data_IF_984432036467
#
_entry.id   IF_984432036467
#
_cell.length_a   1.000
_cell.length_b   1.000
_cell.length_c   1.000
_cell.angle_alpha   90.00
_cell.angle_beta   90.00
_cell.angle_gamma   90.00
#
_symmetry.space_group_name_H-M   'P 1'
#
loop_
_entity.id
_entity.type
_entity.pdbx_description
1 polymer ?
#
# COMPACT_ATOMS: atom_id res chain seq x y z
N UNK A 1 10.15 -6.78 16.88
CA UNK A 1 9.95 -6.54 15.59
C UNK A 1 9.65 -4.86 15.23
N UNK A 2 9.57 -4.48 13.94
CA UNK A 2 9.05 -3.06 14.31
C UNK A 2 7.58 -3.19 13.88
N UNK A 3 6.61 -2.39 14.28
CA UNK A 3 5.50 -2.41 13.49
C UNK A 3 5.59 -1.46 12.19
N UNK A 4 4.76 -1.92 11.15
CA UNK A 4 4.35 -1.30 9.77
C UNK A 4 2.90 -0.59 9.70
N UNK A 5 3.11 -0.09 8.45
CA UNK A 5 0.97 0.11 8.28
C UNK A 5 1.13 -0.26 6.46
N UNK A 6 -0.27 -0.60 6.65
CA UNK A 6 -0.68 -0.43 4.89
C UNK A 6 -0.91 1.03 4.31
N UNK A 7 -0.72 0.96 3.11
CA UNK A 7 -1.51 2.24 2.70
C UNK A 7 -2.38 1.74 1.81
N UNK A 8 -3.40 1.94 1.44
CA UNK A 8 -4.57 1.33 0.13
C UNK A 8 -5.63 2.07 -0.30
N UNK A 9 -6.07 2.71 -1.84
CA UNK A 9 -7.15 2.92 -1.77
C UNK A 9 -8.37 1.77 -2.37
N UNK A 10 -9.40 2.36 -1.79
CA UNK A 10 -10.44 1.31 -2.12
C UNK A 10 -11.70 2.23 -2.61
N UNK A 11 -12.29 1.39 -3.32
CA UNK A 11 -14.04 2.02 -3.88
C UNK A 11 -14.81 2.02 -3.19
N UNK A 12 -15.87 1.79 -3.04
CA UNK A 12 -17.15 2.18 -2.37
C UNK A 12 -17.31 0.65 -1.99
N UNK A 13 -17.16 -0.53 -2.99
CA UNK A 13 -17.19 -1.72 -2.40
C UNK A 13 -15.85 -2.21 -2.04
N UNK A 14 -14.88 -1.91 -1.55
CA UNK A 14 -13.64 -2.52 -0.98
C UNK A 14 -12.81 -2.66 -2.14
N UNK A 15 -13.22 -2.25 -3.50
CA UNK A 15 -12.20 -2.67 -4.45
C UNK A 15 -10.97 -1.77 -4.41
N UNK A 16 -9.99 -2.84 -5.05
CA UNK A 16 -8.61 -2.11 -4.95
C UNK A 16 -8.24 -2.69 -6.59
N UNK A 17 -8.70 -2.92 -7.60
CA UNK A 17 -8.36 -2.90 -8.77
C UNK A 17 -8.75 -3.84 -9.30
N UNK A 18 -8.53 -3.79 -11.33
CA UNK A 18 -9.70 -4.75 -12.16
C UNK A 18 -8.03 -4.89 -13.01
N UNK A 19 -8.85 -6.02 -13.34
CA UNK A 19 -7.55 -6.27 -14.84
C UNK A 19 -6.07 -5.93 -14.44
N UNK A 20 -5.26 -5.94 -13.19
CA UNK A 20 -3.93 -5.80 -12.42
C UNK A 20 -4.09 -4.23 -12.39
N UNK A 21 -4.96 -3.71 -12.66
CA UNK A 21 -4.67 -1.91 -12.54
C UNK A 21 -5.46 -1.09 -11.79
N UNK A 22 -5.59 0.21 -11.73
CA UNK A 22 -6.42 0.96 -10.65
C UNK A 22 -7.30 1.66 -11.96
N UNK A 23 -8.68 1.39 -11.77
CA UNK A 23 -9.52 1.85 -12.61
C UNK A 23 -9.85 3.27 -12.43
N UNK A 24 -8.81 4.36 -11.37
CA UNK A 24 -9.55 5.25 -11.61
C UNK A 24 -8.02 6.26 -11.65
N UNK A 25 -8.37 7.55 -11.97
CA UNK A 25 -6.61 8.25 -11.42
C UNK A 25 -7.03 9.51 -11.00
N UNK A 26 -6.15 9.31 -9.85
CA UNK A 26 -6.20 10.63 -8.64
C UNK A 26 -5.23 11.09 -8.06
N UNK A 27 -4.67 12.34 -9.29
CA UNK A 27 -3.36 12.94 -9.00
C UNK A 27 -3.12 13.08 -7.36
N UNK A 28 -4.35 13.76 -6.67
CA UNK A 28 -4.35 13.98 -5.18
C UNK A 28 -3.30 13.22 -4.20
N UNK A 29 -4.77 12.02 -4.69
CA UNK A 29 -4.07 10.60 -3.92
C UNK A 29 -2.66 10.32 -4.12
N UNK A 30 -2.09 10.04 -5.10
CA UNK A 30 -0.62 9.63 -6.07
C UNK A 30 0.04 10.45 -4.86
N UNK A 31 -0.04 11.90 -4.89
CA UNK A 31 0.53 13.02 -3.57
C UNK A 31 0.45 12.40 -2.58
N UNK A 32 -0.77 12.32 -2.47
CA UNK A 32 -0.65 11.79 -0.83
C UNK A 32 -0.13 10.33 -0.27
N UNK A 33 -0.05 9.73 -1.03
CA UNK A 33 0.44 8.60 -0.82
C UNK A 33 2.22 8.40 -0.76
N UNK A 34 2.43 9.41 -2.07
CA UNK A 34 4.25 9.98 -1.73
C UNK A 34 4.60 10.65 -0.51
N UNK A 35 3.63 11.43 0.05
CA UNK A 35 3.49 12.29 1.37
C UNK A 35 3.99 11.43 2.62
N UNK A 36 2.94 10.23 2.28
CA UNK A 36 2.76 9.10 3.67
C UNK A 36 4.01 8.22 3.71
N UNK A 37 4.12 7.98 2.28
CA UNK A 37 5.14 7.00 2.22
C UNK A 37 6.70 7.48 2.44
N UNK A 38 6.96 8.51 1.82
CA UNK A 38 8.39 9.00 1.58
C UNK A 38 8.80 9.59 2.93
N UNK A 39 7.79 10.34 3.56
CA UNK A 39 8.02 11.24 4.84
C UNK A 39 9.17 12.31 4.96
N UNK A 40 9.77 12.50 5.64
CA UNK A 40 11.20 12.99 5.95
C UNK A 40 12.52 12.03 5.49
N UNK A 41 12.22 10.81 4.70
CA UNK A 41 13.24 10.29 4.55
C UNK A 41 13.19 8.46 5.50
N UNK A 42 13.98 7.90 4.51
CA UNK A 42 14.20 6.63 5.49
C UNK A 42 13.28 5.77 5.70
N UNK A 43 12.31 5.91 5.09
CA UNK A 43 11.38 4.86 4.88
C UNK A 43 11.18 3.64 4.21
N UNK A 44 10.36 2.37 4.08
CA UNK A 44 10.78 1.60 3.06
C UNK A 44 9.03 0.93 2.77
N UNK A 45 8.63 0.69 1.58
CA UNK A 45 7.80 0.34 1.16
C UNK A 45 7.82 -1.26 0.78
N UNK A 46 7.29 -1.72 0.71
CA UNK A 46 7.18 -3.50 0.33
C UNK A 46 5.59 -3.52 -0.54
N UNK A 47 6.42 -4.48 -1.63
CA UNK A 47 5.35 -4.76 -2.53
C UNK A 47 5.41 -5.91 -3.56
N UNK A 48 4.31 -6.64 -3.68
CA UNK A 48 4.40 -7.69 -4.67
C UNK A 48 5.17 -7.28 -6.17
N UNK A 49 5.35 -8.36 -6.94
CA UNK A 49 6.23 -8.08 -7.97
C UNK A 49 5.09 -7.83 -9.12
N UNK A 50 3.52 -8.20 -9.15
CA UNK A 50 2.92 -7.24 -9.78
C UNK A 50 2.77 -6.05 -9.50
N UNK A 51 2.75 -5.55 -8.78
CA UNK A 51 2.10 -3.77 -8.37
C UNK A 51 3.49 -3.76 -8.43
N UNK A 52 5.06 -3.59 -8.60
CA UNK A 52 6.37 -3.49 -9.19
C UNK A 52 6.26 -3.39 -10.59
N UNK A 53 5.80 -4.23 -11.31
CA UNK A 53 5.75 -4.25 -12.44
C UNK A 53 4.68 -2.99 -13.02
N UNK A 54 3.67 -2.67 -12.35
CA UNK A 54 2.77 -1.29 -12.83
C UNK A 54 3.36 -0.36 -12.55
N UNK A 55 4.42 -0.41 -11.83
CA UNK A 55 5.07 1.41 -11.87
C UNK A 55 5.46 1.59 -13.01
N UNK A 56 5.38 2.86 -14.04
CA UNK A 56 6.42 2.80 -15.02
C UNK A 56 7.39 2.98 -14.87
N UNK A 57 8.83 2.32 -16.07
CA UNK A 57 10.05 1.81 -15.69
C UNK A 57 10.67 3.19 -14.98
N UNK A 58 10.06 4.96 -15.82
CA UNK A 58 10.56 5.89 -14.75
C UNK A 58 10.56 6.49 -13.66
N UNK A 59 9.70 5.89 -12.66
CA UNK A 59 9.10 5.73 -11.79
C UNK A 59 9.56 4.87 -11.00
N UNK A 60 10.22 3.87 -11.13
CA UNK A 60 10.44 2.92 -9.89
C UNK A 60 12.13 2.64 -10.11
N UNK A 61 12.92 2.87 -9.31
CA UNK A 61 12.23 2.02 -7.60
C UNK A 61 11.76 3.86 -7.79
N UNK A 62 10.96 3.71 -6.63
CA UNK A 62 9.77 4.72 -5.86
C UNK A 62 11.18 5.81 -5.30
N UNK A 63 11.35 6.47 -5.22
CA UNK A 63 12.82 8.03 -4.93
C UNK A 63 12.42 7.89 -4.16
N UNK A 64 13.70 8.25 -3.25
CA UNK A 64 13.32 8.41 -0.99
C UNK A 64 12.98 7.50 -0.13
N UNK A 65 12.85 5.87 -0.96
CA UNK A 65 12.40 5.09 -0.18
C UNK A 65 13.46 3.39 -0.28
N UNK A 66 13.21 3.17 0.21
CA UNK A 66 13.56 1.71 -0.12
C UNK A 66 12.55 0.62 -0.61
N UNK A 67 13.04 0.41 -1.79
CA UNK A 67 11.75 -0.63 -2.34
C UNK A 67 12.41 -2.09 -1.98
N UNK A 68 11.05 -2.77 -1.55
CA UNK A 68 11.53 -3.92 -0.79
C UNK A 68 10.48 -4.85 -1.67
N UNK A 69 10.26 -5.80 -2.53
CA UNK A 69 9.79 -6.50 -3.74
C UNK A 69 9.90 -8.10 -3.17
N UNK A 70 8.21 -7.88 -2.94
CA UNK A 70 8.31 -9.99 -2.67
C UNK A 70 8.17 -10.77 -4.54
N UNK A 71 9.11 -11.80 -4.41
CA UNK A 71 8.41 -12.60 -5.68
C UNK A 71 9.52 -14.07 -5.09
N UNK A 72 8.32 -14.87 -5.64
CA UNK A 72 8.50 -16.46 -5.53
C UNK A 72 9.92 -16.61 -6.20
N UNK A 73 10.21 -15.90 -7.55
CA UNK A 73 11.06 -16.25 -8.35
C UNK A 73 12.70 -15.91 -8.32
N UNK A 74 13.27 -17.48 -8.21
CA UNK A 74 15.08 -16.87 -8.06
C UNK A 74 15.86 -16.42 -9.07
N UNK A 75 15.21 -16.81 -10.07
CA UNK A 75 15.73 -16.16 -11.47
C UNK A 75 15.33 -14.21 -11.90
N UNK A 76 14.35 -13.88 -10.77
CA UNK A 76 14.34 -12.40 -11.08
C UNK A 76 15.49 -11.69 -11.12
N UNK A 77 15.66 -10.69 -12.22
CA UNK A 77 17.18 -9.62 -12.05
C UNK A 77 16.73 -8.41 -10.61
N UNK A 78 17.35 -8.74 -10.07
CA UNK A 78 16.90 -7.03 -8.78
C UNK A 78 17.46 -6.13 -9.24
N UNK A 79 16.45 -5.31 -9.53
CA UNK A 79 16.88 -3.48 -9.68
C UNK A 79 18.25 -3.40 -8.69
N UNK A 80 19.09 -2.03 -8.91
CA UNK A 80 20.06 -1.54 -8.40
C UNK A 80 19.09 -0.58 -7.27
N UNK A 81 19.09 -0.81 -6.18
CA UNK A 81 18.52 -0.56 -4.99
C UNK A 81 17.35 -0.78 -4.67
N UNK A 82 17.23 -1.74 -4.83
CA UNK A 82 16.04 -2.67 -4.42
C UNK A 82 16.49 -3.79 -3.47
N UNK A 83 15.70 -3.97 -2.95
CA UNK A 83 15.56 -5.30 -1.95
C UNK A 83 14.61 -6.60 -2.35
N UNK A 84 15.41 -7.88 -2.78
CA UNK A 84 14.02 -8.64 -2.95
C UNK A 84 14.12 -9.45 -1.93
N UNK A 85 12.41 -10.01 -1.62
CA UNK A 85 12.19 -10.75 -0.41
C UNK A 85 11.12 -12.26 -1.23
N UNK A 86 11.88 -13.26 -0.44
CA UNK A 86 10.74 -14.61 -1.14
C UNK A 86 9.56 -14.89 -0.30
N UNK A 87 9.24 -14.35 0.92
CA UNK A 87 8.05 -14.25 2.11
C UNK A 87 8.41 -13.00 2.77
N UNK A 88 6.95 -12.86 3.36
CA UNK A 88 6.73 -11.61 3.95
C UNK A 88 7.48 -11.27 4.99
N UNK A 89 8.06 -11.87 6.08
CA UNK A 89 8.98 -12.41 6.96
C UNK A 89 10.57 -11.46 6.59
N UNK A 90 10.63 -12.29 5.94
CA UNK A 90 12.40 -11.50 4.61
C UNK A 90 12.03 -10.83 4.50
N UNK A 91 10.53 -9.88 3.93
CA UNK A 91 10.57 -8.55 3.35
C UNK A 91 10.68 -7.67 5.14
N UNK A 92 9.90 -8.06 5.88
CA UNK A 92 9.63 -6.90 6.90
C UNK A 92 11.46 -7.11 7.70
N UNK A 93 12.06 -7.91 7.83
CA UNK A 93 13.58 -8.29 7.97
C UNK A 93 14.39 -7.27 7.04
N UNK A 94 14.23 -7.15 5.89
CA UNK A 94 14.52 -5.81 5.01
C UNK A 94 14.47 -4.68 5.54
N UNK A 95 13.62 -4.64 6.11
CA UNK A 95 13.12 -3.52 6.23
C UNK A 95 13.56 -2.69 8.31
N UNK A 96 14.78 -3.64 8.82
CA UNK A 96 14.75 -3.37 9.79
C UNK A 96 15.51 -2.05 10.01
N UNK A 97 16.28 -1.61 9.64
CA UNK A 97 16.85 0.01 9.43
C UNK A 97 15.87 1.47 9.14
N UNK A 98 14.84 1.02 8.52
CA UNK A 98 14.11 2.29 8.33
C UNK A 98 13.28 2.32 9.10
N UNK A 99 12.84 3.87 9.13
CA UNK A 99 12.35 4.88 10.04
C UNK A 99 10.90 4.30 9.82
N UNK A 100 9.85 3.88 8.83
CA UNK A 100 8.65 3.44 8.90
C UNK A 100 8.66 2.53 7.96
N UNK A 101 7.64 1.82 7.78
CA UNK A 101 7.37 0.88 6.87
C UNK A 101 5.90 0.05 6.31
N UNK A 102 5.64 0.42 5.23
CA UNK A 102 4.62 0.59 4.29
C UNK A 102 4.39 -0.71 3.60
N UNK A 103 3.39 -1.32 3.54
CA UNK A 103 2.72 -2.37 2.52
C UNK A 103 1.90 -1.45 1.48
N UNK A 104 2.48 -1.62 0.22
CA UNK A 104 1.70 -0.76 -0.75
C UNK A 104 0.84 -1.84 -2.09
N UNK A 105 1.03 -3.03 -1.53
CA UNK A 105 0.20 -4.01 -2.23
C UNK A 105 0.66 -4.73 -3.33
N UNK A 106 0.14 -6.05 -3.84
CA UNK A 106 -1.44 -5.56 -4.32
C UNK A 106 -2.44 -6.71 -3.34
N UNK A 107 -3.13 -7.41 -3.70
CA UNK A 107 -4.14 -8.14 -2.97
C UNK A 107 -3.94 -8.81 -1.83
N UNK A 108 -3.12 -10.11 -2.70
CA UNK A 108 -2.33 -11.38 -1.59
C UNK A 108 -1.87 -10.62 -0.51
N UNK A 109 -0.87 -9.49 -0.90
CA UNK A 109 0.50 -8.92 -0.20
C UNK A 109 -0.23 -8.10 1.29
N UNK A 110 -1.96 -7.67 0.59
CA UNK A 110 -2.49 -6.54 1.28
C UNK A 110 -3.05 -7.62 2.83
N UNK A 111 -3.56 -8.99 2.00
CA UNK A 111 -4.36 -9.77 3.09
C UNK A 111 -3.56 -10.46 3.86
N UNK A 112 -1.95 -10.81 3.49
CA UNK A 112 -0.88 -11.20 4.24
C UNK A 112 -0.81 -10.08 5.41
N UNK A 113 -0.63 -8.98 4.88
CA UNK A 113 -0.11 -8.15 6.01
C UNK A 113 -1.36 -7.42 6.90
N UNK A 114 -2.67 -7.55 6.53
CA UNK A 114 -3.72 -7.40 7.38
C UNK A 114 -3.68 -8.64 8.70
N UNK A 115 -3.34 -9.66 8.55
CA UNK A 115 -3.13 -10.81 9.32
C UNK A 115 -1.82 -11.00 10.31
N UNK A 116 -1.16 -9.60 10.12
CA UNK A 116 0.33 -9.90 10.94
C UNK A 116 -0.22 -8.98 11.83
N UNK A 117 0.32 -9.34 12.93
CA UNK A 117 0.25 -8.79 14.58
C UNK A 117 1.02 -7.19 14.35
N UNK A 118 1.95 -6.93 13.92
CA UNK A 118 2.71 -5.86 13.68
C UNK A 118 1.84 -4.93 12.79
N UNK A 119 1.47 -5.17 11.50
CA UNK A 119 0.26 -4.35 11.49
C UNK A 119 -0.24 -3.25 12.02
N UNK A 120 -0.28 -2.25 12.56
CA UNK A 120 -0.99 -1.35 13.76
C UNK A 120 -1.69 -0.53 12.91
N UNK A 121 -1.29 0.54 11.49
CA UNK A 121 -2.33 1.15 11.27
C UNK A 121 -2.83 0.90 9.31
N UNK A 122 -3.50 1.62 8.90
CA UNK A 122 -4.19 1.18 7.66
C UNK A 122 -4.37 2.78 7.39
N UNK A 123 -3.64 3.59 6.07
CA UNK A 123 -3.80 4.82 5.38
C UNK A 123 -4.70 4.56 4.20
N UNK A 124 -6.07 4.79 4.76
CA UNK A 124 -6.95 4.51 3.48
C UNK A 124 -7.42 5.95 2.81
N UNK A 125 -7.32 5.70 1.38
CA UNK A 125 -8.03 6.04 0.28
C UNK A 125 -9.37 5.95 0.07
N UNK A 126 -10.87 6.53 0.53
CA UNK A 126 -11.62 5.82 0.62
C UNK A 126 -12.56 7.01 -0.61
N UNK A 127 -12.73 5.95 -1.79
CA UNK A 127 -13.31 6.84 -3.16
C UNK A 127 -14.71 6.27 -2.50
N UNK A 128 -15.86 7.63 -3.21
CA UNK A 128 -17.40 7.10 -2.78
C UNK A 128 -17.99 6.43 -4.28
N UNK A 129 -16.99 6.10 -4.99
CA UNK A 129 -17.59 5.38 -6.04
C UNK A 129 -17.40 4.34 -6.09
N UNK A 130 -18.53 3.24 -6.85
CA UNK A 130 -18.20 1.80 -7.59
C UNK A 130 -17.09 1.92 -8.91
N UNK A 131 -16.55 0.99 -8.80
CA UNK A 131 -15.71 0.97 -10.38
C UNK A 131 -15.83 -0.48 -10.70
N UNK A 132 -16.39 -1.58 -9.98
CA UNK A 132 -16.66 -3.13 -11.11
C UNK A 132 -14.96 -3.59 -10.49
N UNK A 133 -14.39 -3.22 -9.37
CA UNK A 133 -13.45 -3.95 -9.37
C UNK A 133 -13.28 -5.44 -9.57
N UNK A 134 -12.23 -6.22 -9.36
CA UNK A 134 -12.52 -8.02 -9.32
C UNK A 134 -11.08 -8.11 -8.51
N UNK A 135 -10.77 -7.10 -7.45
CA UNK A 135 -9.77 -7.37 -6.44
C UNK A 135 -9.70 -6.67 -5.03
N UNK A 136 -10.09 -6.98 -3.82
CA UNK A 136 -10.71 -6.64 -3.08
C UNK A 136 -9.76 -6.30 -1.63
N UNK A 137 -10.22 -5.28 -0.99
CA UNK A 137 -9.15 -5.31 0.63
C UNK A 137 -10.48 -5.04 1.12
N UNK A 138 -10.36 -5.65 2.48
CA UNK A 138 -12.01 -6.26 2.79
C UNK A 138 -11.15 -6.76 4.27
N UNK A 139 -10.91 -5.71 5.25
CA UNK A 139 -10.16 -5.94 6.55
C UNK A 139 -11.62 -6.28 7.39
N UNK A 140 -11.27 -6.88 8.50
CA UNK A 140 -12.34 -7.22 9.83
C UNK A 140 -12.78 -6.24 10.74
N UNK A 141 -13.74 -5.64 10.66
CA UNK A 141 -14.22 -4.05 11.07
C UNK A 141 -14.03 -4.96 12.35
N UNK A 142 -14.45 -5.52 12.77
CA UNK A 142 -13.88 -5.73 14.05
C UNK A 142 -12.89 -5.34 15.31
N UNK A 143 -11.57 -5.52 14.25
CA UNK A 143 -10.33 -5.50 14.47
C UNK A 143 -9.98 -3.98 14.05
N UNK A 144 -10.43 -3.36 13.89
CA UNK A 144 -10.22 -1.78 13.58
C UNK A 144 -10.84 -0.64 13.99
N UNK A 145 -10.30 0.43 13.93
CA UNK A 145 -10.99 1.05 14.58
C UNK A 145 -10.54 2.62 13.86
N UNK A 146 -11.79 3.55 13.13
CA UNK A 146 -11.30 4.60 12.58
C UNK A 146 -10.91 6.05 13.71
N UNK A 147 -9.53 6.21 13.00
CA UNK A 147 -8.80 7.05 14.63
C UNK A 147 -9.23 8.87 13.38
N UNK A 148 -9.16 8.93 12.07
CA UNK A 148 -9.38 10.36 11.76
C UNK A 148 -10.24 9.96 9.94
N UNK A 149 -10.95 10.67 9.78
CA UNK A 149 -11.09 10.77 8.44
C UNK A 149 -11.32 12.34 7.79
N UNK A 150 -10.39 12.45 6.70
CA UNK A 150 -10.45 13.56 6.34
C UNK A 150 -12.06 14.16 5.68
N UNK A 151 -12.44 15.43 5.36
CA UNK A 151 -13.30 15.75 4.72
C UNK A 151 -13.52 15.34 3.25
N UNK A 152 -14.23 15.77 2.59
CA UNK A 152 -14.49 14.82 1.22
C UNK A 152 -13.77 15.91 0.02
N UNK A 153 -13.03 15.24 -0.50
CA UNK A 153 -12.90 15.88 -1.65
C UNK A 153 -13.18 15.68 -3.53
N UNK A 154 -13.09 16.26 -3.94
CA UNK A 154 -13.36 15.80 -5.39
C UNK A 154 -12.44 16.39 -6.67
N UNK A 155 -12.31 14.72 -7.71
CA UNK A 155 -11.39 15.43 -8.55
C UNK A 155 -11.20 14.19 -9.81
N UNK A 156 -11.57 15.33 -10.79
CA UNK A 156 -11.90 14.50 -12.06
C UNK A 156 -13.55 14.01 -11.87
N UNK A 157 -14.55 14.38 -11.08
CA UNK A 157 -15.84 14.08 -10.69
C UNK A 157 -15.79 13.13 -9.52
N UNK A 158 -14.83 12.45 -9.35
CA UNK A 158 -14.72 11.21 -8.18
C UNK A 158 -14.23 11.82 -7.24
N UNK A 159 -15.43 11.56 -6.05
CA UNK A 159 -15.46 11.91 -4.50
C UNK A 159 -14.76 11.16 -3.60
N UNK A 160 -13.72 11.61 -2.63
CA UNK A 160 -12.67 10.82 -1.63
C UNK A 160 -12.94 11.14 -0.88
N UNK A 161 -11.96 10.25 0.57
CA UNK A 161 -11.71 11.49 1.60
C UNK A 161 -10.55 10.22 2.06
N UNK A 162 -9.80 10.62 2.88
CA UNK A 162 -8.51 9.92 3.51
C UNK A 162 -8.79 9.68 5.06
N UNK A 163 -8.84 8.38 5.19
CA UNK A 163 -8.92 7.61 6.42
C UNK A 163 -7.92 7.24 6.97
N UNK A 164 -7.56 6.92 8.32
CA UNK A 164 -6.96 6.52 9.00
C UNK A 164 -7.52 5.16 9.99
N UNK A 165 -6.92 4.33 10.17
CA UNK A 165 -7.32 3.18 10.74
C UNK A 165 -6.29 2.51 11.50
N UNK A 166 -6.77 2.37 12.76
CA UNK A 166 -5.50 1.59 14.17
C UNK A 166 -6.74 0.79 14.42
N UNK A 167 -5.47 -0.77 14.92
CA UNK A 167 -5.71 -2.00 15.00
C UNK A 167 -6.73 -1.76 17.22
N UNK A 168 -7.15 -2.51 16.91
CA UNK A 168 -7.76 -2.65 17.97
C UNK A 168 -6.68 -3.39 18.98
N UNK A 169 -6.74 -2.49 20.42
CA UNK A 169 -5.47 -3.18 21.08
C UNK A 169 -5.74 -4.55 22.01
#
# INVERSE_FOLDING_TARGET
MKPFSIVVAIDRAGGIGRDGELPWKLPADMAHFREITQGKGGNAVIMGRKTWDSIPKPFRPLPGRLNVVLTRRQDWEVPEGVAAAGNFEDALGACEAATEVFVIGGGAVYERALLHPDCRTVHMTAIHEEFGCDTFFLPDATQWELESESETVEENGIPFSFCVYRRKG
#
